data_IF_993028729147
#
_entry.id   IF_993028729147
#
_cell.length_a   1.000
_cell.length_b   1.000
_cell.length_c   1.000
_cell.angle_alpha   90.00
_cell.angle_beta   90.00
_cell.angle_gamma   90.00
#
_symmetry.space_group_name_H-M   'P 1'
#
loop_
_entity.id
_entity.type
_entity.pdbx_description
1 polymer ?
#
# COMPACT_ATOMS: atom_id res chain seq x y z
N UNK A 1 -29.18 -4.09 26.14
CA UNK A 1 -29.50 -3.50 25.38
C UNK A 1 -29.24 -2.05 24.88
N UNK A 2 -28.13 -1.75 24.81
CA UNK A 2 -27.01 -0.96 24.13
C UNK A 2 -27.69 0.08 23.02
N UNK A 3 -27.78 1.06 22.84
CA UNK A 3 -28.43 1.87 21.57
C UNK A 3 -27.10 2.42 20.80
N UNK A 4 -26.27 1.32 20.84
CA UNK A 4 -25.35 1.59 19.77
C UNK A 4 -25.31 1.98 18.59
N UNK A 5 -27.09 2.48 17.85
CA UNK A 5 -26.80 2.41 16.39
C UNK A 5 -27.01 3.80 15.84
N UNK A 6 -26.94 5.11 17.08
CA UNK A 6 -27.17 6.84 16.50
C UNK A 6 -25.61 7.14 16.04
N UNK A 7 -24.32 6.51 16.33
CA UNK A 7 -23.38 7.47 16.34
C UNK A 7 -22.31 6.31 15.35
N UNK A 8 -21.82 7.81 14.48
CA UNK A 8 -20.91 7.74 13.64
C UNK A 8 -20.96 7.55 12.08
N UNK A 9 -21.68 7.72 12.01
CA UNK A 9 -22.43 7.13 10.40
C UNK A 9 -21.48 8.35 8.97
N UNK A 10 -21.20 9.45 9.53
CA UNK A 10 -20.55 10.60 8.58
C UNK A 10 -19.43 11.47 9.05
N UNK A 11 -18.43 10.39 10.42
CA UNK A 11 -17.67 10.99 10.40
C UNK A 11 -16.39 10.10 10.19
N UNK A 12 -14.98 10.53 10.15
CA UNK A 12 -13.50 9.52 9.61
C UNK A 12 -12.72 10.28 11.05
N UNK A 13 -12.23 9.40 11.81
CA UNK A 13 -11.10 9.93 12.55
C UNK A 13 -11.70 11.56 13.20
N UNK A 14 -13.33 11.39 14.23
CA UNK A 14 -13.97 12.37 14.99
C UNK A 14 -14.16 13.39 13.60
N UNK A 15 -13.85 13.35 12.73
CA UNK A 15 -13.83 14.94 11.91
C UNK A 15 -15.27 14.43 10.70
N UNK A 16 -15.68 14.94 10.36
CA UNK A 16 -16.45 15.68 9.19
C UNK A 16 -15.76 14.81 7.97
N UNK A 17 -16.50 13.69 7.24
CA UNK A 17 -15.48 13.16 6.56
C UNK A 17 -15.18 13.96 5.03
N UNK A 18 -15.65 15.14 4.39
CA UNK A 18 -15.47 16.12 3.94
C UNK A 18 -14.16 16.71 4.17
N UNK A 19 -14.44 16.99 5.16
CA UNK A 19 -12.87 17.60 5.90
C UNK A 19 -11.57 17.07 5.99
N UNK A 20 -12.00 15.65 6.60
CA UNK A 20 -11.10 14.85 5.98
C UNK A 20 -10.72 14.26 4.29
N UNK A 21 -11.33 14.23 3.40
CA UNK A 21 -10.97 14.03 2.37
C UNK A 21 -10.33 15.41 1.94
N UNK A 22 -11.18 16.33 1.95
CA UNK A 22 -9.96 17.86 1.71
C UNK A 22 -8.33 17.40 2.20
N UNK A 23 -8.33 17.20 3.56
CA UNK A 23 -6.94 16.86 4.18
C UNK A 23 -6.20 16.05 3.34
N UNK A 24 -6.85 14.68 3.14
CA UNK A 24 -6.24 13.28 2.51
C UNK A 24 -5.76 14.14 0.85
N UNK A 25 -6.52 14.84 0.22
CA UNK A 25 -6.57 15.69 -1.21
C UNK A 25 -5.37 15.99 -1.13
N UNK A 26 -4.93 16.99 -0.17
CA UNK A 26 -3.61 18.15 -0.12
C UNK A 26 -2.33 17.21 0.10
N UNK A 27 -2.43 15.93 0.55
CA UNK A 27 -0.91 15.38 0.64
C UNK A 27 -0.26 15.05 -0.30
N UNK A 28 -0.74 14.99 -1.30
CA UNK A 28 0.52 14.88 -2.87
C UNK A 28 1.41 16.29 -2.72
N UNK A 29 0.82 17.30 -2.42
CA UNK A 29 1.88 18.27 -2.38
C UNK A 29 3.41 18.25 -2.05
N UNK A 30 3.05 17.31 -0.61
CA UNK A 30 4.75 16.77 0.30
C UNK A 30 5.28 16.56 -0.94
N UNK A 31 5.16 16.03 -2.19
CA UNK A 31 6.05 15.73 -3.36
C UNK A 31 6.52 17.11 -4.41
N UNK A 32 6.18 18.50 -3.64
CA UNK A 32 6.67 19.42 -4.35
C UNK A 32 8.28 19.89 -3.30
N UNK A 33 9.23 20.17 -4.31
CA UNK A 33 10.37 20.81 -4.30
C UNK A 33 10.28 22.03 -3.60
N UNK A 34 9.19 23.35 -4.04
CA UNK A 34 8.92 24.55 -3.38
C UNK A 34 8.63 24.39 -1.51
N UNK A 35 9.44 25.06 -0.84
CA UNK A 35 9.19 24.84 0.64
C UNK A 35 8.04 25.14 1.06
N UNK A 36 6.96 25.78 0.96
CA UNK A 36 5.73 26.21 1.42
C UNK A 36 4.84 25.42 0.57
N UNK A 37 5.15 24.62 -0.81
CA UNK A 37 4.00 23.44 -0.88
C UNK A 37 4.38 22.71 -0.22
N UNK A 38 5.47 22.20 -0.18
CA UNK A 38 6.01 21.05 0.19
C UNK A 38 5.34 21.27 2.13
N UNK A 39 5.54 22.04 2.63
CA UNK A 39 5.26 22.16 3.68
C UNK A 39 3.61 22.02 4.00
N UNK A 40 2.63 22.43 3.55
CA UNK A 40 1.61 22.43 3.38
C UNK A 40 1.04 20.82 3.52
N UNK A 41 1.91 20.08 2.40
CA UNK A 41 1.69 18.49 2.34
C UNK A 41 2.22 18.20 3.52
N UNK A 42 3.18 18.43 4.04
CA UNK A 42 3.65 17.91 5.59
C UNK A 42 2.55 17.85 6.54
N UNK A 43 2.21 19.27 6.70
CA UNK A 43 1.49 19.46 7.47
C UNK A 43 -0.10 18.58 7.55
N UNK A 44 -0.58 18.48 6.55
CA UNK A 44 -1.82 17.91 6.12
C UNK A 44 -1.65 16.57 6.32
N UNK A 45 -0.18 15.53 6.70
CA UNK A 45 0.61 14.11 6.37
C UNK A 45 0.19 14.36 8.07
N UNK A 46 0.81 15.36 8.70
CA UNK A 46 0.95 15.19 10.46
C UNK A 46 -0.22 15.54 10.89
N UNK A 47 -1.10 15.96 10.07
CA UNK A 47 -2.68 16.40 10.77
C UNK A 47 -3.86 14.93 10.86
N UNK A 48 -3.30 14.09 9.78
CA UNK A 48 -4.26 12.88 9.40
C UNK A 48 -3.68 12.09 10.44
N UNK A 49 -2.06 11.79 11.28
CA UNK A 49 -1.83 10.83 11.98
C UNK A 49 -2.12 11.37 13.29
N UNK A 50 -1.98 12.68 13.54
CA UNK A 50 -3.14 13.01 14.88
C UNK A 50 -4.26 13.00 15.08
N UNK A 51 -5.17 12.94 14.09
CA UNK A 51 -6.23 12.73 13.77
C UNK A 51 -6.22 10.96 14.43
N UNK A 52 -5.70 9.97 13.62
CA UNK A 52 -5.30 8.77 14.06
C UNK A 52 -5.37 8.21 15.77
N UNK A 53 -4.39 9.28 16.32
CA UNK A 53 -4.01 9.00 17.59
C UNK A 53 -5.24 9.12 18.52
N UNK A 54 -5.93 10.62 18.31
CA UNK A 54 -6.79 11.41 19.16
C UNK A 54 -8.40 10.09 19.01
N UNK A 55 -8.36 9.54 17.87
CA UNK A 55 -9.32 8.97 17.19
C UNK A 55 -9.09 7.61 18.10
N UNK A 56 -7.72 6.72 18.12
CA UNK A 56 -7.57 5.84 18.73
C UNK A 56 -7.39 6.01 20.48
N UNK A 57 -6.89 7.25 20.90
CA UNK A 57 -7.43 7.54 22.06
C UNK A 57 -9.07 7.76 22.68
N UNK A 58 -9.79 8.48 21.73
CA UNK A 58 -10.94 8.65 22.26
C UNK A 58 -12.27 6.76 22.45
N UNK A 59 -11.41 6.61 21.52
CA UNK A 59 -12.08 4.90 21.08
C UNK A 59 -11.76 3.79 21.57
N UNK A 60 -10.48 3.84 22.55
CA UNK A 60 -9.94 2.91 23.31
C UNK A 60 -10.91 1.63 23.91
N UNK A 61 -11.38 2.49 24.84
CA UNK A 61 -12.82 1.47 25.21
C UNK A 61 -13.89 0.84 24.24
N UNK A 62 -13.72 1.25 23.19
CA UNK A 62 -14.44 0.73 21.98
C UNK A 62 -14.02 -0.31 20.86
N UNK A 63 -12.45 -0.42 21.13
CA UNK A 63 -11.90 -0.99 19.58
C UNK A 63 -11.90 -2.42 20.31
N UNK A 64 -12.37 -3.04 19.47
CA UNK A 64 -12.43 -5.01 19.89
C UNK A 64 -10.86 -5.18 19.05
N UNK A 65 -10.25 -5.61 20.23
CA UNK A 65 -8.95 -6.34 19.63
C UNK A 65 -9.39 -7.50 18.65
N UNK A 66 -9.22 -7.01 17.27
CA UNK A 66 -9.31 -8.42 16.62
C UNK A 66 -7.96 -8.66 16.06
N UNK A 67 -7.83 -9.69 14.99
CA UNK A 67 -6.48 -10.26 14.59
C UNK A 67 -6.04 -8.72 13.64
N UNK A 68 -6.26 -7.96 13.55
CA UNK A 68 -5.82 -7.26 13.07
C UNK A 68 -4.77 -5.92 13.60
N UNK A 69 -5.71 -5.23 14.86
CA UNK A 69 -5.01 -5.26 16.07
C UNK A 69 -4.08 -5.74 16.51
N UNK A 70 -4.41 -7.22 16.76
CA UNK A 70 -3.18 -8.28 17.10
C UNK A 70 -2.01 -7.45 16.75
N UNK A 71 -1.77 -8.34 15.83
CA UNK A 71 -0.35 -8.30 14.84
C UNK A 71 -0.22 -6.75 14.65
N UNK A 72 -0.59 -5.72 14.68
CA UNK A 72 -0.34 -4.24 14.50
C UNK A 72 0.12 -3.98 16.45
N UNK A 73 -0.11 -4.50 17.03
CA UNK A 73 0.37 -4.20 18.67
C UNK A 73 1.43 -5.18 18.57
N UNK A 74 1.46 -6.35 18.22
CA UNK A 74 2.54 -7.51 18.31
C UNK A 74 3.68 -6.87 17.27
N UNK A 75 3.45 -6.07 16.00
CA UNK A 75 4.57 -5.19 15.35
C UNK A 75 5.30 -4.09 15.56
N UNK A 76 4.34 -3.30 16.71
CA UNK A 76 4.49 -2.52 17.02
C UNK A 76 6.01 -2.42 18.50
N UNK A 77 5.13 -3.66 18.87
CA UNK A 77 5.89 -4.03 20.37
C UNK A 77 7.55 -4.08 19.81
N UNK A 78 7.70 -5.32 18.99
CA UNK A 78 8.28 -5.66 18.32
C UNK A 78 9.40 -4.30 17.99
N UNK A 79 8.92 -3.66 17.24
CA UNK A 79 10.03 -2.28 17.03
C UNK A 79 9.76 -1.57 18.14
N UNK A 80 8.82 -1.07 19.13
CA UNK A 80 9.34 -0.44 20.57
C UNK A 80 10.57 -1.10 21.23
N UNK A 81 11.12 -2.63 20.84
CA UNK A 81 12.06 -3.18 21.72
C UNK A 81 13.25 -3.01 20.54
N UNK A 82 13.14 -2.67 19.29
CA UNK A 82 14.15 -2.35 18.54
C UNK A 82 14.70 -1.02 18.27
N UNK A 83 13.37 -0.40 19.38
CA UNK A 83 13.77 0.92 19.37
C UNK A 83 14.89 1.29 20.66
N UNK A 84 14.55 0.73 21.39
CA UNK A 84 15.02 0.81 22.92
C UNK A 84 16.46 0.23 22.72
N UNK A 85 16.49 -1.09 22.17
CA UNK A 85 18.09 -1.49 21.47
C UNK A 85 18.90 -0.36 20.41
N UNK A 86 18.74 0.09 19.99
CA UNK A 86 19.31 1.35 19.31
C UNK A 86 18.70 2.73 18.99
N UNK A 87 18.79 3.12 20.09
CA UNK A 87 17.45 4.79 20.82
C UNK A 87 18.79 5.60 19.74
N UNK A 88 18.44 5.98 18.62
CA UNK A 88 18.63 7.29 17.84
C UNK A 88 17.55 7.99 17.22
N UNK A 89 17.59 8.85 16.96
CA UNK A 89 16.28 10.16 16.27
C UNK A 89 15.94 9.16 15.32
N UNK A 90 16.50 8.80 14.38
CA UNK A 90 16.46 8.23 13.09
C UNK A 90 15.55 6.73 13.34
N UNK A 91 16.25 6.17 14.11
CA UNK A 91 15.16 4.94 14.80
C UNK A 91 13.86 5.38 15.52
N UNK A 92 13.62 6.26 16.49
CA UNK A 92 12.67 7.18 16.91
C UNK A 92 11.83 7.68 15.70
N UNK A 93 12.12 8.04 14.80
CA UNK A 93 11.53 8.39 13.61
C UNK A 93 10.67 7.31 12.74
N UNK A 94 11.72 6.09 12.40
CA UNK A 94 11.59 5.22 11.55
C UNK A 94 10.15 4.11 12.37
N UNK A 95 10.30 4.21 13.71
CA UNK A 95 9.23 3.86 14.73
C UNK A 95 8.04 4.32 14.74
N UNK A 96 8.11 5.28 15.07
CA UNK A 96 6.65 6.68 14.79
C UNK A 96 6.07 6.38 13.43
N UNK A 97 7.02 6.39 12.26
CA UNK A 97 6.49 6.95 10.83
C UNK A 97 5.65 5.25 10.90
N UNK A 98 6.33 4.22 11.24
CA UNK A 98 5.54 2.68 10.68
C UNK A 98 3.99 2.27 11.41
N UNK A 99 4.38 3.08 13.05
CA UNK A 99 3.22 2.71 13.77
C UNK A 99 2.34 3.43 13.63
N UNK A 100 2.31 4.74 13.03
CA UNK A 100 1.31 5.64 12.12
C UNK A 100 0.26 5.21 11.27
N UNK A 101 1.47 4.67 10.26
CA UNK A 101 0.55 3.94 9.12
C UNK A 101 0.38 2.96 9.24
N UNK A 102 0.59 1.87 10.34
CA UNK A 102 0.17 0.73 10.38
C UNK A 102 -1.42 0.95 11.31
N UNK A 103 -1.38 2.04 12.40
CA UNK A 103 -2.17 2.21 13.34
C UNK A 103 -3.17 2.73 12.14
N UNK A 104 -3.22 3.69 11.14
CA UNK A 104 -4.13 4.46 10.10
C UNK A 104 -5.03 2.85 9.45
N UNK A 105 -4.31 1.98 8.79
CA UNK A 105 -5.46 1.08 8.52
C UNK A 105 -6.04 0.09 9.29
N UNK A 106 -5.26 0.13 10.91
CA UNK A 106 -5.87 -0.73 11.94
C UNK A 106 -7.11 -0.01 12.32
N UNK A 107 -7.25 1.17 12.67
CA UNK A 107 -8.36 1.91 12.82
C UNK A 107 -9.66 1.56 11.77
N UNK A 108 -9.62 1.52 10.24
CA UNK A 108 -10.20 1.23 9.01
C UNK A 108 -10.80 -0.34 9.80
N UNK A 109 -10.15 -1.09 10.07
CA UNK A 109 -10.79 -2.38 10.57
C UNK A 109 -11.84 -2.74 11.61
N UNK A 110 -11.76 -1.23 12.66
CA UNK A 110 -13.10 -1.28 13.32
C UNK A 110 -14.06 -0.37 13.27
N UNK A 111 -13.95 0.17 11.49
CA UNK A 111 -14.95 1.76 11.40
C UNK A 111 -16.27 0.80 10.14
N UNK A 112 -17.44 1.19 10.66
CA UNK A 112 -18.00 1.43 9.53
C UNK A 112 -18.74 2.49 9.06
N UNK A 113 -18.91 3.03 8.12
CA UNK A 113 -18.95 3.78 7.08
C UNK A 113 -20.51 4.20 6.30
N UNK A 114 -21.12 4.94 6.58
CA UNK A 114 -22.30 4.61 5.35
C UNK A 114 -21.69 4.81 3.90
N UNK A 115 -23.00 4.37 2.99
CA UNK A 115 -22.60 4.15 1.55
C UNK A 115 -22.43 5.59 1.05
N UNK A 116 -23.29 7.01 1.52
CA UNK A 116 -23.48 7.91 1.28
C UNK A 116 -21.43 8.62 1.14
N UNK A 117 -20.86 8.14 2.30
CA UNK A 117 -19.39 8.48 2.47
C UNK A 117 -18.90 8.04 2.34
N UNK A 118 -19.14 6.57 1.78
CA UNK A 118 -18.19 5.71 0.33
C UNK A 118 -18.25 6.17 -1.00
N UNK A 119 -19.47 6.38 -1.30
CA UNK A 119 -19.73 7.44 -2.01
C UNK A 119 -18.91 8.86 -2.40
N UNK A 120 -18.72 9.32 -1.40
CA UNK A 120 -18.16 10.51 -1.65
C UNK A 120 -16.84 10.41 -1.66
N UNK A 121 -16.19 9.43 -0.68
CA UNK A 121 -14.90 9.00 -0.74
C UNK A 121 -14.50 8.40 -2.49
N UNK A 122 -15.11 7.78 -3.09
CA UNK A 122 -14.94 7.35 -4.43
C UNK A 122 -15.03 8.99 -5.37
N UNK A 123 -15.94 9.57 -5.18
CA UNK A 123 -15.93 11.22 -6.15
C UNK A 123 -14.23 11.68 -5.98
N UNK A 124 -14.17 12.21 -4.65
CA UNK A 124 -13.05 12.81 -4.46
C UNK A 124 -11.56 11.72 -4.52
N UNK A 125 -11.66 10.55 -4.84
CA UNK A 125 -10.74 9.87 -5.15
C UNK A 125 -10.93 10.11 -7.03
N UNK A 126 -11.57 10.06 -7.46
CA UNK A 126 -11.89 10.38 -8.91
C UNK A 126 -11.69 11.46 -9.32
N UNK A 127 -11.44 12.61 -8.36
CA UNK A 127 -11.26 13.92 -8.72
C UNK A 127 -9.66 14.28 -8.85
N UNK A 128 -9.29 13.62 -7.26
CA UNK A 128 -7.71 13.55 -7.25
C UNK A 128 -6.75 12.97 -8.49
N UNK A 129 -7.68 11.95 -9.25
CA UNK A 129 -6.46 11.01 -10.08
C UNK A 129 -6.88 12.15 -11.11
N UNK A 130 -8.02 12.86 -11.66
CA UNK A 130 -8.28 13.73 -13.04
C UNK A 130 -7.36 15.06 -13.00
N UNK A 131 -6.59 15.37 -11.35
CA UNK A 131 -6.09 16.17 -11.29
C UNK A 131 -4.40 16.21 -11.00
N UNK A 132 -4.10 14.88 -11.14
CA UNK A 132 -2.96 13.80 -11.10
C UNK A 132 -2.74 14.00 -12.90
N UNK A 133 -3.62 13.55 -13.12
CA UNK A 133 -3.55 13.01 -14.52
C UNK A 133 -3.45 14.68 -15.77
N UNK A 134 -4.07 15.55 -15.30
CA UNK A 134 -3.91 16.52 -16.13
C UNK A 134 -2.08 17.26 -15.81
N UNK A 135 -2.05 16.96 -14.62
CA UNK A 135 -0.40 17.37 -14.59
C UNK A 135 0.51 16.04 -15.52
N UNK A 136 0.08 14.96 -15.84
CA UNK A 136 1.04 13.95 -16.31
C UNK A 136 1.06 14.25 -17.77
N UNK A 137 -0.62 14.41 -18.20
CA UNK A 137 -0.42 14.76 -19.71
C UNK A 137 0.44 16.23 -20.03
N UNK A 138 0.21 17.21 -19.61
CA UNK A 138 1.45 18.13 -19.08
C UNK A 138 2.63 17.75 -19.40
N UNK A 139 3.03 16.67 -18.84
CA UNK A 139 4.36 16.18 -18.63
C UNK A 139 4.75 15.50 -19.79
N UNK A 140 3.64 15.03 -20.41
CA UNK A 140 4.05 14.52 -22.04
C UNK A 140 4.00 14.93 -22.87
N UNK A 141 3.28 16.02 -22.53
CA UNK A 141 2.95 17.05 -23.99
C UNK A 141 4.40 17.59 -24.58
N UNK A 142 4.98 17.98 -23.22
CA UNK A 142 6.58 18.76 -23.35
C UNK A 142 7.39 17.46 -23.79
N UNK A 143 8.27 17.81 -24.71
CA UNK A 143 9.13 16.50 -25.07
C UNK A 143 10.39 15.97 -23.72
N UNK A 144 10.03 14.76 -23.58
CA UNK A 144 10.39 13.81 -22.65
C UNK A 144 11.63 14.09 -22.20
N UNK A 145 12.64 14.70 -22.97
CA UNK A 145 14.19 15.12 -22.04
C UNK A 145 14.29 16.17 -21.18
N UNK A 146 13.23 16.97 -21.97
CA UNK A 146 13.10 18.68 -21.55
C UNK A 146 12.72 18.72 -19.77
N UNK A 147 11.41 18.07 -19.92
CA UNK A 147 10.51 18.32 -18.90
C UNK A 147 10.99 17.15 -17.38
N UNK A 148 11.03 16.00 -17.76
CA UNK A 148 12.01 15.42 -16.67
C UNK A 148 12.77 16.31 -15.83
N UNK A 149 13.37 17.36 -16.33
CA UNK A 149 14.70 18.30 -16.33
C UNK A 149 13.82 19.78 -15.70
N UNK A 150 12.26 20.01 -16.33
CA UNK A 150 11.83 21.24 -15.72
C UNK A 150 11.01 20.72 -14.68
N UNK A 151 9.70 19.68 -14.67
CA UNK A 151 9.05 19.53 -13.58
C UNK A 151 10.53 18.84 -12.28
N UNK A 152 11.02 18.00 -13.34
CA UNK A 152 11.77 17.76 -11.62
C UNK A 152 12.52 18.94 -11.04
N UNK A 153 12.17 20.05 -11.59
CA UNK A 153 12.80 21.11 -10.64
C UNK A 153 11.17 21.44 -9.11
N UNK A 154 10.16 21.50 -9.93
CA UNK A 154 8.94 21.62 -9.22
C UNK A 154 8.59 20.49 -8.48
N UNK A 155 8.63 19.29 -8.60
CA UNK A 155 8.28 18.22 -7.92
C UNK A 155 8.86 16.82 -8.37
N UNK A 156 8.97 15.67 -7.38
CA UNK A 156 9.48 14.63 -7.11
C UNK A 156 8.43 13.56 -8.46
N UNK A 157 8.83 14.21 -9.76
CA UNK A 157 7.34 13.66 -10.81
C UNK A 157 7.36 11.89 -10.49
N UNK A 158 8.22 11.06 -11.08
CA UNK A 158 7.99 9.66 -10.66
C UNK A 158 6.89 9.65 -9.50
N UNK A 159 7.23 9.65 -8.29
CA UNK A 159 6.72 9.77 -7.16
C UNK A 159 5.00 10.28 -7.05
N UNK A 160 5.23 11.35 -7.39
CA UNK A 160 3.21 12.08 -8.00
C UNK A 160 3.01 11.14 -8.53
N UNK A 161 3.64 10.41 -9.78
CA UNK A 161 2.77 9.63 -10.69
C UNK A 161 2.35 8.20 -9.82
N UNK A 162 3.26 7.24 -9.42
CA UNK A 162 2.84 6.08 -8.06
C UNK A 162 1.59 6.65 -7.65
N UNK A 163 1.25 7.65 -7.16
CA UNK A 163 0.03 7.79 -6.27
C UNK A 163 -1.48 7.84 -7.50
N UNK A 164 -1.54 7.77 -8.69
CA UNK A 164 -2.36 7.69 -9.24
C UNK A 164 -2.91 5.81 -9.25
N UNK A 165 -2.10 5.10 -9.11
CA UNK A 165 -1.90 3.81 -8.50
C UNK A 165 -3.04 3.67 -8.10
N UNK A 166 -3.09 4.10 -6.53
CA UNK A 166 -4.44 3.66 -5.40
C UNK A 166 -5.50 4.17 -6.31
N UNK A 167 -5.08 5.41 -6.78
CA UNK A 167 -6.44 6.43 -7.49
C UNK A 167 -6.99 5.79 -8.40
N UNK A 168 -6.40 4.40 -9.03
CA UNK A 168 -7.49 4.05 -9.95
C UNK A 168 -8.12 2.60 -9.47
N UNK A 169 -8.16 2.51 -8.09
CA UNK A 169 -8.83 2.07 -7.21
C UNK A 169 -10.54 2.38 -7.50
N UNK A 170 -10.73 3.74 -7.57
CA UNK A 170 -12.26 4.54 -7.39
C UNK A 170 -12.83 4.49 -8.56
N UNK A 171 -11.86 3.73 -9.35
CA UNK A 171 -12.70 3.58 -11.21
C UNK A 171 -13.26 2.05 -11.26
N UNK A 172 -12.60 0.89 -10.71
CA UNK A 172 -12.87 -0.24 -11.05
C UNK A 172 -14.39 -1.03 -10.30
N UNK A 173 -14.66 -0.48 -8.57
CA UNK A 173 -15.81 -0.91 -7.85
C UNK A 173 -17.12 -0.81 -9.03
N UNK A 174 -18.32 -1.33 -9.30
CA UNK A 174 -19.41 -1.48 -10.37
C UNK A 174 -19.37 -0.91 -11.42
N UNK A 175 -17.84 -0.99 -11.94
CA UNK A 175 -17.52 -0.85 -13.68
C UNK A 175 -18.20 -1.88 -13.92
N UNK A 176 -19.03 -1.91 -15.17
CA UNK A 176 -19.05 -2.99 -16.32
C UNK A 176 -17.83 -3.26 -17.30
N UNK A 177 -17.08 -2.11 -17.66
CA UNK A 177 -16.01 -1.99 -18.64
C UNK A 177 -14.50 -2.18 -17.80
N UNK A 178 -14.71 -3.37 -16.77
CA UNK A 178 -13.72 -3.00 -15.96
C UNK A 178 -12.12 -3.49 -16.06
N UNK A 179 -11.79 -4.48 -17.61
CA UNK A 179 -11.14 -4.30 -18.72
C UNK A 179 -10.37 -3.75 -19.55
N UNK A 180 -11.13 -2.70 -19.94
CA UNK A 180 -10.80 -1.53 -20.90
C UNK A 180 -10.47 -0.60 -20.08
N UNK A 181 -10.83 0.09 -18.73
CA UNK A 181 -10.16 0.51 -17.86
C UNK A 181 -8.80 0.44 -17.22
N UNK A 182 -8.55 -0.99 -17.00
CA UNK A 182 -7.01 -1.37 -16.91
C UNK A 182 -6.09 -1.20 -17.79
N UNK A 183 -6.67 -1.49 -18.88
CA UNK A 183 -5.62 -1.53 -20.26
C UNK A 183 -5.79 0.10 -20.56
N UNK A 184 -6.32 0.92 -20.10
CA UNK A 184 -6.42 2.60 -20.47
C UNK A 184 -5.34 2.95 -19.33
N UNK A 185 -5.33 2.58 -18.03
CA UNK A 185 -4.64 2.46 -16.94
C UNK A 185 -3.18 2.18 -17.23
N UNK A 186 -3.19 1.20 -18.15
CA UNK A 186 -2.05 0.31 -17.81
C UNK A 186 -1.23 1.21 -19.01
N UNK A 187 -2.11 1.43 -20.26
CA UNK A 187 -1.18 2.83 -21.42
C UNK A 187 -0.88 3.78 -20.44
N UNK A 188 -1.58 4.31 -19.46
CA UNK A 188 -0.99 5.85 -18.94
C UNK A 188 -0.08 5.56 -18.25
N UNK A 189 0.15 4.57 -17.55
CA UNK A 189 1.55 4.12 -17.23
C UNK A 189 3.15 4.00 -18.18
N UNK A 190 2.21 3.29 -19.16
CA UNK A 190 3.35 2.64 -20.03
C UNK A 190 4.07 4.66 -20.51
N UNK A 191 2.44 5.09 -21.18
CA UNK A 191 3.56 6.37 -21.45
C UNK A 191 4.15 7.23 -20.74
N UNK A 192 4.13 6.81 -19.47
CA UNK A 192 4.58 7.43 -18.04
C UNK A 192 5.73 6.88 -17.94
N UNK A 193 6.40 6.02 -18.67
CA UNK A 193 7.31 4.99 -17.97
C UNK A 193 7.20 4.37 -16.90
N UNK A 194 6.22 4.27 -15.90
CA UNK A 194 6.25 4.14 -14.57
C UNK A 194 5.47 2.10 -14.72
N UNK A 195 6.83 1.69 -14.93
CA UNK A 195 6.94 -0.06 -15.65
C UNK A 195 6.18 -0.92 -14.58
N UNK A 196 6.99 -0.22 -12.93
CA UNK A 196 6.31 -0.92 -11.61
C UNK A 196 4.92 -1.02 -11.81
N UNK A 197 4.15 0.20 -11.47
CA UNK A 197 2.80 0.62 -11.43
C UNK A 197 1.83 0.28 -12.41
N UNK A 198 2.65 -0.43 -13.38
CA UNK A 198 2.10 -1.20 -14.77
C UNK A 198 1.53 -2.56 -14.86
N UNK A 199 2.72 -3.15 -14.15
CA UNK A 199 3.09 -4.36 -13.90
C UNK A 199 1.69 -4.93 -12.77
N UNK A 200 1.94 -3.69 -11.92
CA UNK A 200 1.28 -3.92 -10.74
C UNK A 200 -0.12 -3.89 -11.18
N UNK A 201 -0.92 -2.63 -11.96
CA UNK A 201 -1.99 -2.89 -11.87
C UNK A 201 -2.57 -4.05 -12.63
N UNK A 202 -1.91 -4.94 -13.52
CA UNK A 202 -1.92 -5.88 -14.86
C UNK A 202 -2.33 -7.11 -13.48
N UNK A 203 -1.38 -7.09 -12.48
CA UNK A 203 -1.48 -8.65 -11.26
C UNK A 203 -2.45 -7.91 -10.21
N UNK A 204 -3.15 -7.05 -10.36
CA UNK A 204 -4.05 -6.74 -9.43
C UNK A 204 -5.66 -7.16 -10.06
N UNK A 205 -5.35 -7.31 -11.58
CA UNK A 205 -6.74 -7.72 -12.50
C UNK A 205 -6.56 -8.54 -12.40
N UNK A 206 -5.60 -9.72 -12.97
CA UNK A 206 -5.38 -10.99 -12.77
C UNK A 206 -6.02 -11.84 -11.28
N UNK A 207 -5.72 -11.11 -10.32
CA UNK A 207 -5.75 -11.62 -8.55
C UNK A 207 -7.09 -11.50 -8.68
N UNK A 208 -7.84 -10.26 -9.22
CA UNK A 208 -9.42 -10.28 -9.19
C UNK A 208 -10.15 -10.53 -10.29
N UNK A 209 -9.72 -11.37 -11.46
CA UNK A 209 -10.49 -12.61 -11.93
C UNK A 209 -9.72 -13.89 -10.83
N UNK A 210 -9.35 -14.34 -10.57
CA UNK A 210 -9.02 -15.78 -9.70
C UNK A 210 -9.70 -15.52 -8.32
N UNK A 211 -9.97 -14.11 -7.66
CA UNK A 211 -10.80 -14.59 -6.51
C UNK A 211 -12.24 -14.93 -6.69
N UNK A 212 -12.25 -13.89 -8.31
CA UNK A 212 -13.86 -14.61 -9.01
C UNK A 212 -13.93 -15.99 -9.03
N UNK A 213 -13.11 -16.28 -9.53
CA UNK A 213 -12.86 -18.17 -9.37
C UNK A 213 -12.86 -18.85 -8.69
N UNK A 214 -11.94 -18.05 -6.98
CA UNK A 214 -12.08 -19.01 -6.42
C UNK A 214 -12.99 -19.10 -5.35
N UNK A 215 -14.41 -18.05 -4.87
CA UNK A 215 -15.51 -18.33 -4.80
C UNK A 215 -15.12 -18.85 -3.08
N UNK A 216 -15.33 -19.43 -2.51
CA UNK A 216 -15.80 -19.84 -1.40
C UNK A 216 -14.70 -20.77 -0.43
N UNK A 217 -13.44 -20.98 -1.57
CA UNK A 217 -12.58 -21.57 -0.94
C UNK A 217 -11.31 -21.07 -0.18
N UNK A 218 -11.43 -21.38 0.87
CA UNK A 218 -10.58 -20.24 1.81
C UNK A 218 -9.02 -21.09 1.69
N UNK A 219 -8.84 -22.51 1.61
CA UNK A 219 -7.54 -22.69 1.10
C UNK A 219 -6.75 -21.90 0.08
N UNK A 220 -7.80 -22.39 -1.24
CA UNK A 220 -6.90 -21.54 -2.47
C UNK A 220 -6.75 -19.78 -2.03
N UNK A 221 -7.39 -19.12 -1.61
CA UNK A 221 -7.40 -17.87 -1.31
C UNK A 221 -6.17 -17.90 0.08
N UNK A 222 -5.93 -18.26 0.93
CA UNK A 222 -4.51 -18.08 1.57
C UNK A 222 -3.39 -18.96 1.22
N UNK A 223 -3.73 -20.03 0.07
CA UNK A 223 -2.49 -20.80 -0.53
C UNK A 223 -1.73 -19.56 -1.35
N UNK A 224 -3.05 -18.55 -2.16
CA UNK A 224 -2.22 -17.48 -3.69
C UNK A 224 -1.65 -16.63 -2.76
N UNK A 225 -2.09 -15.94 -1.35
CA UNK A 225 -1.30 -14.77 -0.57
C UNK A 225 0.11 -15.75 -0.16
N UNK A 226 0.17 -16.75 -0.14
CA UNK A 226 1.73 -17.58 0.72
C UNK A 226 2.17 -17.75 -0.36
N UNK A 227 1.97 -18.19 -1.56
CA UNK A 227 2.66 -18.17 -2.58
C UNK A 227 2.55 -17.12 -3.66
N UNK A 228 1.89 -15.78 -3.15
CA UNK A 228 3.09 -14.34 -3.66
C UNK A 228 3.91 -13.97 -2.84
N UNK A 229 3.58 -14.09 -1.72
CA UNK A 229 5.25 -13.48 -0.68
C UNK A 229 6.12 -14.47 -0.72
N UNK A 230 6.21 -15.76 -0.65
CA UNK A 230 7.34 -16.80 -0.83
C UNK A 230 7.82 -16.34 -2.26
N UNK A 231 7.18 -15.95 -3.12
CA UNK A 231 7.64 -15.66 -4.84
C UNK A 231 8.30 -14.66 -4.52
N UNK A 232 8.33 -13.14 -3.82
CA UNK A 232 8.40 -12.16 -4.10
C UNK A 232 9.80 -12.13 -3.51
N UNK A 233 9.59 -12.68 -2.31
CA UNK A 233 11.28 -12.86 -1.66
C UNK A 233 12.09 -14.08 -2.53
N UNK A 234 11.82 -14.84 -3.04
CA UNK A 234 12.25 -15.52 -4.15
C UNK A 234 12.87 -15.03 -5.39
N UNK A 235 12.34 -14.16 -5.84
CA UNK A 235 12.46 -13.04 -7.27
C UNK A 235 13.50 -12.31 -6.58
N UNK A 236 13.90 -11.58 -5.62
CA UNK A 236 14.96 -10.93 -5.20
C UNK A 236 16.34 -11.74 -5.05
N UNK A 237 15.98 -13.03 -4.75
CA UNK A 237 17.11 -13.53 -3.98
C UNK A 237 17.93 -14.29 -5.87
N UNK A 238 16.64 -14.51 -6.57
CA UNK A 238 16.96 -15.07 -7.81
C UNK A 238 17.63 -13.78 -8.88
N UNK A 239 17.22 -12.75 -8.32
CA UNK A 239 17.88 -11.02 -9.38
C UNK A 239 19.36 -10.92 -9.07
N UNK A 240 19.74 -11.00 -7.88
CA UNK A 240 20.70 -11.09 -7.49
C UNK A 240 21.45 -12.11 -7.86
N UNK A 241 21.54 -12.93 -8.19
CA UNK A 241 21.74 -14.23 -8.53
C UNK A 241 22.44 -14.17 -10.20
N UNK A 242 20.81 -13.78 -10.69
CA UNK A 242 20.87 -14.14 -12.19
C UNK A 242 22.24 -12.95 -12.77
N UNK A 243 22.84 -12.10 -12.17
CA UNK A 243 23.62 -11.27 -12.47
C UNK A 243 24.78 -11.60 -12.76
N UNK A 244 25.19 -12.79 -12.04
CA UNK A 244 26.46 -13.58 -12.18
C UNK A 244 26.39 -14.87 -13.64
N UNK A 245 25.49 -14.78 -14.00
CA UNK A 245 25.22 -16.21 -14.77
C UNK A 245 24.94 -15.75 -16.07
N UNK A 246 25.58 -16.43 -17.19
CA UNK A 246 25.51 -16.46 -18.34
C UNK A 246 23.99 -15.86 -19.41
N UNK A 247 23.06 -16.06 -18.59
CA UNK A 247 21.74 -15.76 -19.18
C UNK A 247 21.20 -14.32 -18.37
N UNK A 248 21.74 -14.01 -17.36
CA UNK A 248 21.92 -12.66 -16.76
C UNK A 248 22.22 -11.37 -18.13
N UNK A 249 23.58 -11.91 -18.55
CA UNK A 249 24.17 -11.01 -19.48
C UNK A 249 23.39 -11.36 -21.05
N UNK A 250 22.76 -12.57 -21.14
CA UNK A 250 21.85 -12.27 -22.33
C UNK A 250 20.63 -11.72 -22.41
N UNK A 251 20.74 -11.45 -20.98
CA UNK A 251 18.93 -10.79 -20.84
C UNK A 251 19.41 -9.37 -20.78
N UNK A 252 20.14 -9.20 -20.27
CA UNK A 252 20.93 -7.66 -20.05
C UNK A 252 20.81 -6.89 -21.97
N UNK A 253 21.19 -7.66 -22.73
CA UNK A 253 22.29 -6.99 -23.62
C UNK A 253 20.68 -7.08 -24.78
N UNK A 254 19.60 -8.18 -24.38
CA UNK A 254 18.55 -8.09 -25.12
C UNK A 254 17.86 -6.74 -24.45
N UNK A 255 17.58 -6.26 -23.26
CA UNK A 255 16.90 -5.17 -23.16
C UNK A 255 17.90 -4.02 -23.24
N UNK A 256 18.94 -3.86 -23.26
CA UNK A 256 19.70 -2.95 -23.79
C UNK A 256 19.50 -2.93 -25.33
N UNK A 257 19.47 -4.00 -26.22
CA UNK A 257 19.24 -4.14 -27.80
C UNK A 257 17.63 -3.65 -28.01
N UNK A 258 16.50 -3.91 -27.31
CA UNK A 258 15.22 -3.38 -28.12
C UNK A 258 14.56 -2.31 -26.96
N UNK A 259 15.21 -1.85 -25.71
CA UNK A 259 14.50 -0.62 -25.01
C UNK A 259 15.35 0.20 -24.91
N UNK A 260 17.18 0.06 -25.03
CA UNK A 260 17.68 1.36 -24.66
C UNK A 260 18.34 1.34 -22.82
N UNK A 261 17.61 0.15 -22.61
CA UNK A 261 17.51 -0.12 -20.64
C UNK A 261 17.92 -1.08 -20.56
N UNK A 262 19.17 -0.76 -19.55
CA UNK A 262 19.49 -2.38 -18.54
C UNK A 262 18.22 -2.70 -17.97
N UNK A 263 18.46 -4.26 -18.22
CA UNK A 263 17.76 -5.39 -17.30
C UNK A 263 17.79 -5.18 -16.00
N UNK A 264 19.55 -4.95 -15.70
CA UNK A 264 19.75 -4.63 -14.20
C UNK A 264 19.93 -3.00 -13.84
N UNK A 265 18.97 -2.74 -12.94
CA UNK A 265 18.67 -1.26 -12.66
C UNK A 265 19.86 -0.69 -11.94
N UNK A 266 20.87 -1.43 -10.98
CA UNK A 266 21.72 -1.43 -10.18
C UNK A 266 20.97 -2.17 -9.03
N UNK A 267 19.97 -1.87 -8.75
CA UNK A 267 18.57 -2.70 -7.82
C UNK A 267 19.94 -4.22 -7.12
N UNK A 268 20.17 -4.97 -8.17
CA UNK A 268 20.90 -5.78 -7.67
C UNK A 268 22.20 -6.18 -6.74
N UNK A 269 22.95 -4.89 -6.87
CA UNK A 269 24.22 -4.47 -6.09
C UNK A 269 23.98 -3.97 -4.90
N UNK A 270 22.61 -3.14 -4.46
CA UNK A 270 22.08 -2.93 -3.38
C UNK A 270 21.30 -3.69 -3.09
N UNK A 271 20.86 -4.78 -3.21
CA UNK A 271 20.72 -5.43 -2.31
C UNK A 271 21.24 -6.97 -2.54
N UNK A 272 22.20 -6.93 -3.10
CA UNK A 272 23.81 -7.92 -2.56
C UNK A 272 24.21 -7.38 -1.13
N UNK A 273 24.38 -6.24 -1.32
CA UNK A 273 25.20 -5.84 -0.18
C UNK A 273 24.08 -5.96 1.06
N UNK A 274 22.37 -5.96 0.69
CA UNK A 274 21.92 -5.78 1.99
C UNK A 274 22.02 -6.94 2.44
N UNK A 275 21.85 -8.17 1.59
CA UNK A 275 21.64 -9.30 1.66
C UNK A 275 22.74 -9.95 2.61
N UNK A 276 24.02 -9.45 2.14
CA UNK A 276 25.26 -10.00 3.05
C UNK A 276 24.90 -8.97 4.62
N UNK A 277 24.66 -7.72 4.48
CA UNK A 277 24.26 -7.54 6.26
C UNK A 277 23.01 -8.35 6.94
N UNK A 278 22.23 -9.03 6.18
CA UNK A 278 21.11 -9.53 6.48
C UNK A 278 21.65 -10.90 7.00
N UNK A 279 22.53 -11.60 6.41
CA UNK A 279 22.71 -12.98 6.99
C UNK A 279 23.98 -12.61 7.59
N UNK A 280 24.73 -12.03 8.68
CA UNK A 280 25.60 -11.17 9.81
C UNK A 280 24.28 -11.28 10.90
N UNK A 281 23.05 -11.09 10.61
CA UNK A 281 22.09 -11.10 11.43
C UNK A 281 20.27 -10.91 11.25
N UNK A 282 20.62 -12.03 10.97
CA UNK A 282 19.29 -12.48 10.36
C UNK A 282 18.35 -12.59 11.13
N UNK A 283 18.01 -12.47 12.17
CA UNK A 283 16.91 -12.72 13.21
C UNK A 283 16.59 -11.47 13.70
N UNK A 284 17.70 -11.16 14.25
CA UNK A 284 17.04 -9.16 14.97
C UNK A 284 17.00 -8.43 13.94
N UNK A 285 18.03 -8.18 12.47
CA UNK A 285 18.43 -7.17 11.77
C UNK A 285 19.43 -6.52 12.96
N UNK A 286 19.25 -5.39 12.72
CA UNK A 286 20.50 -4.37 13.05
C UNK A 286 19.78 -3.17 14.13
N UNK A 287 18.40 -2.96 14.29
CA UNK A 287 17.80 -1.64 14.83
C UNK A 287 17.12 -1.17 13.28
N UNK A 288 15.89 0.10 14.13
CA UNK A 288 15.47 0.54 12.90
C UNK A 288 16.04 1.89 12.55
N UNK A 289 17.17 1.84 12.77
CA UNK A 289 18.29 2.92 11.94
C UNK A 289 18.58 2.69 10.87
N UNK A 290 18.57 3.16 9.91
CA UNK A 290 19.31 2.91 8.08
C UNK A 290 20.60 3.05 8.12
N UNK A 291 21.52 3.44 9.28
CA UNK A 291 22.70 3.84 8.55
C UNK A 291 23.66 2.99 7.96
N UNK A 292 23.35 1.71 7.84
CA UNK A 292 24.18 0.57 7.32
C UNK A 292 24.48 0.78 6.12
N UNK A 293 23.33 1.39 5.19
CA UNK A 293 23.48 1.66 3.91
C UNK A 293 24.52 2.36 3.10
N UNK A 294 24.30 3.82 4.26
CA UNK A 294 25.22 4.68 4.36
C UNK A 294 26.55 4.36 4.76
N UNK A 295 27.44 3.88 5.34
CA UNK A 295 28.04 3.55 5.90
C UNK A 295 28.83 2.54 4.92
N UNK A 296 28.03 1.52 3.91
CA UNK A 296 28.41 0.73 2.67
C UNK A 296 29.02 1.76 1.63
N UNK A 297 28.44 3.07 1.74
CA UNK A 297 28.48 3.94 0.51
C UNK A 297 27.38 4.32 -0.07
N UNK A 298 26.15 3.51 0.14
CA UNK A 298 25.08 3.53 -0.62
C UNK A 298 24.11 4.56 0.02
N UNK A 299 24.10 5.69 -0.43
CA UNK A 299 23.12 6.72 -0.25
C UNK A 299 21.34 6.25 -0.41
N UNK A 300 21.77 5.51 -1.81
CA UNK A 300 20.05 5.44 -2.21
C UNK A 300 19.25 4.09 -1.10
N UNK A 301 18.15 4.56 -1.06
CA UNK A 301 17.21 3.77 -0.44
C UNK A 301 17.58 2.16 -1.17
N UNK A 302 17.23 0.92 0.06
CA UNK A 302 17.01 -0.43 -0.73
C UNK A 302 16.03 -0.39 -2.13
N UNK A 303 15.28 0.56 -1.90
CA UNK A 303 13.87 0.16 -3.00
C UNK A 303 13.23 -1.08 -3.15
N UNK A 304 13.29 -1.20 -1.60
CA UNK A 304 12.37 -3.19 -1.57
C UNK A 304 12.11 -3.42 0.22
N UNK A 305 10.61 -3.12 0.60
CA UNK A 305 10.45 -2.48 1.96
C UNK A 305 10.61 -4.29 2.52
N UNK A 306 10.39 -5.51 1.59
CA UNK A 306 11.22 -6.83 2.33
C UNK A 306 12.51 -6.62 2.81
N UNK A 307 13.43 -5.79 2.06
CA UNK A 307 14.69 -6.00 2.53
C UNK A 307 14.97 -5.49 3.59
N UNK A 308 14.14 -3.96 3.65
CA UNK A 308 14.21 -2.98 4.53
C UNK A 308 14.10 -3.68 5.87
N UNK A 309 12.49 -4.25 6.27
CA UNK A 309 12.30 -4.81 7.07
C UNK A 309 13.52 -5.82 7.50
N UNK A 310 13.63 -6.67 6.39
CA UNK A 310 14.73 -7.49 7.38
C UNK A 310 16.23 -6.60 7.92
N UNK A 311 16.30 -6.04 7.16
CA UNK A 311 17.40 -5.35 7.32
C UNK A 311 17.43 -4.67 8.92
N UNK A 312 16.29 -4.46 9.29
CA UNK A 312 15.84 -3.22 10.30
C UNK A 312 15.39 -4.47 11.59
N UNK A 313 14.88 -5.23 11.39
CA UNK A 313 13.93 -6.51 12.18
C UNK A 313 14.42 -7.92 11.97
N UNK A 314 14.98 -7.82 11.33
CA UNK A 314 15.38 -9.54 10.63
C UNK A 314 14.08 -10.35 9.93
N UNK A 315 14.32 -11.60 10.53
CA UNK A 315 12.92 -12.79 10.32
C UNK A 315 11.80 -12.25 11.31
N UNK A 316 11.72 -12.14 11.96
CA UNK A 316 11.24 -11.86 13.33
C UNK A 316 9.91 -10.41 12.56
N UNK A 317 10.62 -9.42 12.34
CA UNK A 317 9.93 -8.08 11.86
C UNK A 317 9.41 -8.36 10.53
N UNK A 318 10.05 -9.37 9.74
CA UNK A 318 9.45 -9.55 8.55
C UNK A 318 8.08 -10.62 8.73
N UNK A 319 7.99 -11.61 9.38
CA UNK A 319 7.02 -12.53 10.11
C UNK A 319 5.88 -11.70 10.79
N UNK A 320 5.85 -10.56 11.73
CA UNK A 320 5.28 -10.18 11.78
C UNK A 320 4.52 -8.61 11.76
N UNK A 321 4.95 -8.17 10.61
CA UNK A 321 4.41 -8.05 9.15
C UNK A 321 3.71 -8.42 8.22
N UNK A 322 4.10 -9.69 7.59
CA UNK A 322 3.65 -10.73 6.81
C UNK A 322 2.13 -11.37 7.85
N UNK A 323 2.02 -11.61 8.85
CA UNK A 323 1.08 -11.99 9.42
C UNK A 323 0.30 -10.40 9.68
N UNK A 324 0.65 -9.52 9.99
CA UNK A 324 -0.39 -8.01 9.52
C UNK A 324 -1.13 -8.37 8.72
N UNK A 325 -0.47 -8.26 7.45
CA UNK A 325 -0.64 -8.08 6.05
C UNK A 325 -1.63 -9.06 5.85
N UNK A 326 -1.66 -10.57 6.04
CA UNK A 326 -2.42 -11.95 6.06
C UNK A 326 -3.61 -11.58 6.79
N UNK A 327 -3.37 -10.71 7.73
CA UNK A 327 -4.81 -10.74 9.08
C UNK A 327 -5.84 -9.68 8.28
N UNK A 328 -5.34 -8.70 7.28
CA UNK A 328 -6.14 -7.65 6.69
C UNK A 328 -6.99 -8.65 5.48
N UNK A 329 -5.77 -9.45 4.49
CA UNK A 329 -6.64 -10.09 3.80
C UNK A 329 -7.41 -11.23 4.26
N UNK A 330 -7.22 -11.64 5.47
CA UNK A 330 -8.25 -12.70 5.85
C UNK A 330 -9.91 -12.16 5.98
N UNK A 331 -9.67 -11.02 6.24
CA UNK A 331 -11.00 -10.15 6.42
C UNK A 331 -11.80 -9.96 5.43
N UNK A 332 -11.07 -9.87 3.97
CA UNK A 332 -11.96 -10.04 2.48
C UNK A 332 -12.68 -10.96 2.08
N UNK A 333 -12.04 -12.13 2.77
CA UNK A 333 -12.38 -13.63 2.26
C UNK A 333 -14.01 -13.90 2.27
N UNK A 334 -14.63 -13.42 3.33
CA UNK A 334 -16.43 -13.75 3.71
C UNK A 334 -16.97 -13.11 2.77
N UNK A 335 -16.75 -11.90 2.20
CA UNK A 335 -17.05 -11.10 1.16
C UNK A 335 -16.68 -10.57 -0.18
N UNK A 336 -15.97 -12.04 -1.01
CA UNK A 336 -14.92 -11.26 -1.85
C UNK A 336 -16.53 -11.49 -3.42
N UNK A 337 -17.91 -11.62 -2.64
CA UNK A 337 -18.76 -11.08 -3.93
C UNK A 337 -19.12 -9.78 -4.38
N UNK A 338 -18.69 -8.61 -3.31
CA UNK A 338 -18.61 -7.24 -3.56
C UNK A 338 -17.16 -7.30 -4.09
N UNK A 339 -17.48 -6.00 -5.13
CA UNK A 339 -16.52 -5.95 -6.19
C UNK A 339 -15.81 -4.66 -5.47
N UNK A 340 -15.92 -3.90 -4.67
CA UNK A 340 -15.01 -3.13 -4.02
C UNK A 340 -14.41 -4.20 -3.11
N UNK A 341 -14.54 -4.91 -2.15
CA UNK A 341 -14.12 -6.20 -1.34
C UNK A 341 -12.88 -6.61 -2.00
N UNK A 342 -13.20 -7.00 -3.12
CA UNK A 342 -12.91 -8.32 -4.14
C UNK A 342 -11.66 -7.46 -4.69
N UNK A 343 -11.78 -5.97 -5.15
CA UNK A 343 -10.55 -5.13 -5.85
C UNK A 343 -9.15 -4.97 -4.71
N UNK A 344 -9.81 -4.48 -3.02
CA UNK A 344 -9.37 -4.12 -1.98
C UNK A 344 -8.58 -5.53 -1.76
N UNK A 345 -8.79 -6.65 -1.90
CA UNK A 345 -8.13 -7.68 -1.69
C UNK A 345 -7.12 -7.90 -3.14
N UNK A 346 -7.08 -8.00 -4.13
CA UNK A 346 -6.77 -7.64 -5.17
C UNK A 346 -5.49 -6.61 -5.63
N UNK A 347 -5.86 -5.80 -4.71
CA UNK A 347 -4.87 -4.47 -4.77
C UNK A 347 -3.93 -4.78 -3.78
N UNK A 348 -4.71 -5.77 -2.26
CA UNK A 348 -3.46 -6.08 -1.37
C UNK A 348 -2.50 -7.28 -2.19
N UNK A 349 -2.63 -8.10 -2.81
CA UNK A 349 -1.75 -8.82 -3.55
C UNK A 349 -0.66 -7.97 -4.61
N UNK A 350 -1.67 -7.07 -5.53
CA UNK A 350 -0.88 -6.09 -6.17
C UNK A 350 0.03 -5.28 -5.51
N UNK A 351 0.28 -4.94 -4.43
CA UNK A 351 0.93 -3.93 -3.31
C UNK A 351 1.87 -4.81 -2.79
N UNK A 352 1.90 -5.99 -2.56
CA UNK A 352 2.96 -7.38 -2.10
C UNK A 352 3.66 -7.39 -3.21
N UNK A 353 3.71 -7.27 -4.49
CA UNK A 353 4.53 -7.13 -5.67
C UNK A 353 4.98 -6.06 -5.54
N UNK A 354 4.30 -4.34 -5.40
CA UNK A 354 4.77 -3.53 -6.11
C UNK A 354 5.69 -3.54 -4.65
N UNK A 355 5.83 -3.62 -3.49
CA UNK A 355 6.88 -3.20 -2.20
C UNK A 355 8.35 -4.22 -2.44
N UNK A 356 8.25 -4.68 -3.23
CA UNK A 356 9.07 -5.33 -3.74
C UNK A 356 10.20 -4.56 -4.52
N UNK A 357 10.09 -3.53 -5.15
CA UNK A 357 10.82 -2.41 -5.80
C UNK A 357 10.95 -1.22 -5.40
N UNK A 358 9.62 -0.72 -4.08
CA UNK A 358 9.55 0.35 -3.70
C UNK A 358 9.36 0.15 -2.13
N UNK A 359 10.01 1.09 -1.30
CA UNK A 359 10.27 1.43 0.32
C UNK A 359 8.67 1.96 0.35
N UNK A 360 7.72 1.13 0.00
CA UNK A 360 6.96 2.17 0.91
C UNK A 360 5.72 1.18 1.58
N UNK A 361 4.30 1.57 2.24
CA UNK A 361 3.73 0.82 3.35
C UNK A 361 3.90 1.10 4.63
N UNK A 362 5.53 1.20 5.20
CA UNK A 362 5.80 1.73 6.24
C UNK A 362 7.06 2.19 5.96
N UNK A 363 7.57 3.21 5.02
CA UNK A 363 8.86 3.48 5.11
C UNK A 363 8.56 5.02 4.15
N UNK A 364 9.71 5.14 3.00
CA UNK A 364 10.41 6.73 2.93
C UNK A 364 9.13 7.50 2.41
N UNK A 365 8.40 6.60 1.35
CA UNK A 365 7.25 7.45 1.14
C UNK A 365 5.85 7.27 1.70
N UNK A 366 5.68 8.26 2.28
CA UNK A 366 4.80 8.17 3.71
C UNK A 366 3.38 8.46 2.80
N UNK A 367 3.33 9.57 1.72
CA UNK A 367 2.51 9.77 1.12
C UNK A 367 1.65 8.84 0.38
N UNK A 368 2.31 8.28 -0.76
CA UNK A 368 1.98 7.05 -1.36
C UNK A 368 1.25 5.99 -0.22
N UNK A 369 2.14 5.34 0.71
CA UNK A 369 1.75 4.57 1.98
C UNK A 369 0.03 4.73 2.45
N UNK A 370 -0.28 5.95 2.77
CA UNK A 370 -1.61 6.40 3.00
C UNK A 370 -2.25 6.10 2.08
N UNK A 371 -1.82 6.83 0.65
CA UNK A 371 -3.17 6.28 0.14
C UNK A 371 -3.42 4.82 -0.41
N UNK A 372 -2.30 3.91 -0.45
CA UNK A 372 -2.48 2.52 0.06
C UNK A 372 -3.16 1.63 0.81
N UNK A 373 -2.86 2.34 1.94
CA UNK A 373 -3.40 2.21 2.83
C UNK A 373 -4.71 2.62 3.07
N UNK A 374 -5.09 3.28 2.81
CA UNK A 374 -6.68 3.66 2.45
C UNK A 374 -7.38 3.08 1.80
N UNK A 375 -6.86 2.91 0.66
CA UNK A 375 -8.53 1.74 -0.55
C UNK A 375 -8.32 0.65 0.14
N UNK A 376 -7.06 0.06 0.99
CA UNK A 376 -7.48 -1.49 1.77
C UNK A 376 -8.57 -1.13 2.74
N UNK A 377 -8.10 -0.29 3.73
CA UNK A 377 -9.40 0.53 4.32
C UNK A 377 -10.46 0.73 4.31
N UNK A 378 -10.74 1.02 3.01
CA UNK A 378 -12.28 1.02 2.16
C UNK A 378 -12.73 -0.38 2.04
N UNK A 379 -11.66 -0.94 2.38
CA UNK A 379 -12.21 -2.62 1.58
C UNK A 379 -12.60 -3.19 3.48
N UNK A 380 -12.01 -2.46 4.23
CA UNK A 380 -12.46 -3.52 5.77
C UNK A 380 -13.44 -2.58 6.01
N UNK A 381 -13.64 -1.41 5.79
CA UNK A 381 -14.90 -0.61 6.28
C UNK A 381 -16.13 -1.24 5.33
N UNK A 382 -15.91 -1.84 4.12
CA UNK A 382 -17.06 -2.38 3.37
C UNK A 382 -17.59 -3.70 4.22
N UNK A 383 -16.50 -4.78 4.67
CA UNK A 383 -16.48 -5.82 5.66
C UNK A 383 -17.46 -5.22 6.36
N UNK A 384 -16.81 -4.43 7.41
CA UNK A 384 -17.88 -4.25 8.63
C UNK A 384 -19.06 -4.21 8.25
N UNK A 385 -19.48 -3.03 7.42
CA UNK A 385 -21.21 -2.91 6.65
C UNK A 385 -21.80 -3.68 6.43
N UNK A 386 -21.07 -4.84 5.66
CA UNK A 386 -21.96 -6.18 5.25
C UNK A 386 -22.14 -7.31 6.16
N UNK A 387 -21.41 -7.08 7.26
CA UNK A 387 -21.91 -7.92 8.81
C UNK A 387 -22.86 -6.93 9.92
N UNK A 388 -23.20 -5.48 9.15
CA UNK A 388 -24.22 -5.31 10.26
C UNK A 388 -25.44 -5.47 9.97
N UNK A 389 -25.18 -5.44 8.08
CA UNK A 389 -26.73 -5.88 7.86
C UNK A 389 -27.13 -6.74 8.35
N UNK A 390 -28.58 -6.69 8.90
CA UNK A 390 -29.22 -8.13 9.56
C UNK A 390 -29.10 -9.01 8.73
N UNK A 391 -29.29 -10.67 8.78
CA UNK A 391 -29.95 -11.53 8.04
C UNK A 391 -31.10 -12.04 8.24
N UNK A 392 -31.90 -10.53 7.99
CA UNK A 392 -33.39 -10.73 7.96
C UNK A 392 -33.85 -11.57 6.84
N UNK A 393 -33.16 -11.93 5.72
CA UNK A 393 -34.19 -12.15 4.51
C UNK A 393 -33.68 -14.30 4.17
N UNK A 394 -33.14 -14.56 4.89
CA UNK A 394 -33.18 -16.52 4.48
C UNK A 394 -34.13 -17.06 4.96
N UNK A 395 -35.10 -16.85 6.10
CA UNK A 395 -35.93 -17.75 6.36
C UNK A 395 -37.38 -17.58 5.90
N UNK A 396 -37.91 -16.66 4.80
CA UNK A 396 -39.38 -16.47 4.41
C UNK A 396 -39.56 -17.03 3.33
N UNK A 397 -38.94 -17.61 2.74
CA UNK A 397 -39.40 -18.52 1.52
C UNK A 397 -38.90 -20.17 1.11
N UNK A 398 -39.83 -20.76 2.33
CA UNK A 398 -40.76 -22.12 2.07
C UNK A 398 -42.16 -22.30 2.09
N UNK A 399 -42.33 -21.23 1.80
CA UNK A 399 -44.20 -21.55 1.73
C UNK A 399 -44.20 -22.48 0.43
N UNK A 400 -44.08 -23.88 0.39
CA UNK A 400 -44.33 -24.75 -0.55
C UNK A 400 -46.13 -24.34 -0.84
N UNK A 401 -46.74 -24.49 -1.91
CA UNK A 401 -47.89 -23.82 -2.64
C UNK A 401 -48.28 -25.70 -2.88
N UNK A 402 -48.96 -26.15 -2.39
CA UNK A 402 -49.54 -27.55 -2.44
C UNK A 402 -50.15 -27.56 -3.68
#
# INVERSE_FOLDING_TARGET
MINSSKYSYKRIFLINYKLFLFILSITPLYFFKNKYIKLFGSISVIIIFLLCIFDTAHRIEKIKVDKVWFWFLAFSSYNLILLFRTPTAKGLYSFLLQTLLLLFISLFSSMSLNSKVIDAIFKWGRALYFVILVLSTIVLLESRRTVSGIFGNYFSTVVVFKIMLPCTFFFMPNSKFKFGKIIFFSFIFFMIEERTSLLTLLIIYLSYLVFKKIGSNKILYNVLFVLTFILMLSITNFYIQLQHTELGYFLNDIFRKYTGENFFSGRQIIWEVAHNYIKNKPIWGYGLDNELMHISGIDLSTHNTYIYILLQGGSIGLLTFFMFVHAIYERYFNNLNDDTIAFAAAYLIGMMVFINFEVTLIGNTVVLGIFLWFILGIGLVQCNNKRLLPIHNSNNEITFHK
#
